data_IF_393933785490
#
_entry.id   IF_393933785490
#
_cell.length_a   1.000
_cell.length_b   1.000
_cell.length_c   1.000
_cell.angle_alpha   90.00
_cell.angle_beta   90.00
_cell.angle_gamma   90.00
#
_symmetry.space_group_name_H-M   'P 1'
#
loop_
_entity.id
_entity.type
_entity.pdbx_description
1 polymer ?
#
# COMPACT_ATOMS: atom_id res chain seq x y z
N UNK A 1 11.60 14.46 9.01
CA UNK A 1 10.87 15.15 7.64
C UNK A 1 12.37 15.19 7.46
N UNK A 2 13.31 15.48 7.86
CA UNK A 2 15.13 15.44 7.66
C UNK A 2 15.43 14.43 7.19
N UNK A 3 14.94 13.13 7.83
CA UNK A 3 15.21 11.43 7.67
C UNK A 3 14.78 11.78 5.97
N UNK A 4 14.05 11.90 5.23
CA UNK A 4 13.10 11.57 3.85
C UNK A 4 13.52 12.60 2.84
N UNK A 5 14.04 13.97 3.16
CA UNK A 5 15.37 14.76 2.34
C UNK A 5 16.66 14.03 2.04
N UNK A 6 17.06 13.61 2.93
CA UNK A 6 18.65 12.98 3.04
C UNK A 6 18.23 11.59 2.08
N UNK A 7 17.51 10.86 2.36
CA UNK A 7 17.38 9.62 1.40
C UNK A 7 17.25 10.34 0.47
N UNK A 8 16.23 11.18 -0.28
CA UNK A 8 16.37 11.62 -1.84
C UNK A 8 17.77 11.59 -2.57
N UNK A 9 18.26 12.56 -1.65
CA UNK A 9 19.54 13.40 -1.89
C UNK A 9 21.10 12.01 -1.72
N UNK A 10 21.01 11.04 -1.43
CA UNK A 10 21.42 9.43 -1.02
C UNK A 10 21.08 8.96 -2.72
N UNK A 11 19.74 9.16 -3.29
CA UNK A 11 19.69 8.43 -4.82
C UNK A 11 20.59 9.06 -5.90
N UNK A 12 21.15 10.12 -5.88
CA UNK A 12 21.89 10.83 -6.68
C UNK A 12 23.91 9.95 -6.30
N UNK A 13 23.73 9.31 -5.35
CA UNK A 13 25.35 8.55 -5.27
C UNK A 13 25.01 6.80 -5.84
N UNK A 14 23.73 6.41 -6.36
CA UNK A 14 23.64 5.80 -6.78
C UNK A 14 23.67 5.52 -7.97
N UNK A 15 24.16 4.09 -8.87
CA UNK A 15 23.94 3.42 -10.45
C UNK A 15 22.72 3.75 -10.72
N UNK A 16 22.08 4.98 -11.11
CA UNK A 16 20.62 5.09 -11.72
C UNK A 16 20.75 4.23 -13.11
N UNK A 17 19.75 3.42 -13.06
CA UNK A 17 19.22 2.92 -14.01
C UNK A 17 17.60 2.66 -14.24
N UNK A 18 16.96 2.45 -15.92
CA UNK A 18 16.12 2.90 -16.06
C UNK A 18 15.58 1.51 -17.17
N UNK A 19 14.25 1.08 -17.26
CA UNK A 19 14.07 0.31 -18.47
C UNK A 19 13.75 1.15 -19.87
N UNK A 20 14.62 0.70 -20.34
CA UNK A 20 14.52 1.71 -21.71
C UNK A 20 13.25 0.75 -23.03
N UNK A 21 13.28 1.62 -24.31
CA UNK A 21 12.20 0.77 -25.05
C UNK A 21 12.83 -0.90 -25.74
N UNK A 22 14.22 -1.04 -25.20
CA UNK A 22 14.46 -2.13 -25.37
C UNK A 22 14.46 -3.07 -24.60
N UNK A 23 13.44 -3.36 -23.70
CA UNK A 23 13.13 -4.15 -22.39
C UNK A 23 14.20 -4.65 -21.39
N UNK A 24 15.06 -4.16 -21.55
CA UNK A 24 16.34 -4.11 -20.84
C UNK A 24 16.84 -3.38 -19.39
N UNK A 25 17.24 -3.48 -18.50
CA UNK A 25 18.05 -2.13 -17.72
C UNK A 25 18.85 -1.85 -18.21
N UNK A 26 19.07 -0.22 -17.94
CA UNK A 26 20.45 0.50 -18.98
C UNK A 26 20.68 2.00 -18.01
N UNK A 27 21.96 2.31 -17.86
CA UNK A 27 22.01 3.03 -17.30
C UNK A 27 21.10 4.38 -18.00
N UNK A 28 20.60 5.21 -17.04
CA UNK A 28 20.00 6.71 -18.29
C UNK A 28 20.78 7.56 -18.50
N UNK A 29 20.06 8.08 -19.39
CA UNK A 29 20.73 8.70 -20.29
C UNK A 29 20.87 10.45 -20.06
N UNK A 30 21.85 11.27 -20.21
CA UNK A 30 22.48 12.34 -19.84
C UNK A 30 20.75 13.00 -19.76
N UNK A 31 19.75 13.13 -20.58
CA UNK A 31 18.49 14.12 -20.50
C UNK A 31 17.91 13.26 -19.49
N UNK A 32 17.71 12.04 -19.31
CA UNK A 32 16.61 11.22 -18.41
C UNK A 32 17.12 11.67 -16.90
N UNK A 33 18.71 11.75 -16.82
CA UNK A 33 19.07 11.87 -15.49
C UNK A 33 19.30 13.47 -15.14
N UNK A 34 18.71 14.42 -15.72
CA UNK A 34 18.54 16.06 -16.05
C UNK A 34 16.80 15.92 -15.30
N UNK A 35 16.41 15.12 -16.39
CA UNK A 35 14.45 15.02 -15.98
C UNK A 35 14.76 14.47 -14.71
N UNK A 36 15.03 13.14 -14.35
CA UNK A 36 14.78 12.64 -12.74
C UNK A 36 15.95 13.69 -11.56
N UNK A 37 16.69 14.33 -11.86
CA UNK A 37 17.31 15.15 -10.79
C UNK A 37 15.85 16.58 -10.61
N UNK A 38 15.30 17.08 -11.40
CA UNK A 38 14.68 17.91 -11.43
C UNK A 38 12.89 17.30 -10.97
N UNK A 39 12.57 16.15 -10.94
CA UNK A 39 11.64 15.79 -10.42
C UNK A 39 11.99 15.57 -8.52
N UNK A 40 12.79 14.83 -8.42
CA UNK A 40 13.76 14.99 -7.22
C UNK A 40 13.67 16.23 -6.58
N UNK A 41 14.42 17.27 -6.94
CA UNK A 41 14.00 18.79 -6.61
C UNK A 41 12.53 19.25 -6.17
N UNK A 42 11.71 18.97 -7.08
CA UNK A 42 10.24 19.23 -7.41
C UNK A 42 9.84 18.52 -5.91
N UNK A 43 10.23 16.69 -5.28
CA UNK A 43 9.43 16.31 -4.66
C UNK A 43 10.08 17.10 -3.53
N UNK A 44 11.05 17.26 -3.18
CA UNK A 44 11.93 17.60 -1.92
C UNK A 44 11.52 19.28 -1.43
N UNK A 45 10.97 20.10 -2.44
CA UNK A 45 10.52 21.27 -2.50
C UNK A 45 9.02 21.16 -1.44
N UNK A 46 8.32 19.55 -1.89
CA UNK A 46 6.70 19.16 -1.46
C UNK A 46 7.01 18.83 0.00
N UNK A 47 8.05 18.07 0.36
CA UNK A 47 8.41 17.58 1.46
C UNK A 47 8.75 18.97 2.62
N UNK A 48 9.51 19.50 2.10
CA UNK A 48 9.88 20.64 3.06
C UNK A 48 8.90 21.37 3.52
N UNK A 49 8.01 21.87 3.12
CA UNK A 49 6.51 22.71 3.68
C UNK A 49 6.18 22.07 5.02
N UNK A 50 6.64 22.59 6.27
CA UNK A 50 6.72 21.48 7.13
C UNK A 50 5.05 21.54 7.75
N UNK A 51 4.07 22.55 7.53
CA UNK A 51 2.66 22.51 8.02
C UNK A 51 1.89 22.23 7.05
N UNK A 52 1.93 22.09 6.01
CA UNK A 52 1.08 20.79 5.13
C UNK A 52 1.98 20.47 3.88
N UNK A 53 2.59 19.25 4.60
CA UNK A 53 3.28 18.66 2.85
C UNK A 53 2.25 17.82 2.05
N UNK A 54 2.93 18.62 1.27
CA UNK A 54 1.83 18.37 -0.27
C UNK A 54 1.82 16.66 -0.54
N UNK A 55 3.03 16.32 0.00
CA UNK A 55 3.11 14.64 -0.42
C UNK A 55 3.65 13.70 0.54
N UNK A 56 3.52 12.67 0.81
CA UNK A 56 3.92 12.04 1.40
C UNK A 56 5.34 10.56 1.13
N UNK A 57 6.86 10.90 1.47
CA UNK A 57 7.42 9.95 0.59
C UNK A 57 7.36 8.65 1.69
N UNK A 58 7.08 7.27 1.35
CA UNK A 58 7.32 6.40 1.81
C UNK A 58 8.07 4.98 1.36
N UNK A 59 9.00 4.07 2.26
CA UNK A 59 9.29 3.44 1.82
C UNK A 59 8.55 1.86 2.26
N UNK A 60 8.96 0.97 1.21
CA UNK A 60 8.05 -0.18 1.10
C UNK A 60 9.26 -1.44 1.32
N UNK A 61 9.35 -2.59 1.92
CA UNK A 61 10.44 -3.39 1.60
C UNK A 61 9.94 -4.95 1.62
N UNK A 62 10.78 -5.32 0.53
CA UNK A 62 10.07 -6.47 -0.47
C UNK A 62 11.32 -7.59 -0.91
N UNK A 63 11.24 -8.76 -1.11
CA UNK A 63 12.09 -9.40 -1.56
C UNK A 63 11.59 -9.74 -3.34
N UNK A 64 12.21 -10.23 -3.99
CA UNK A 64 11.87 -11.08 -5.21
C UNK A 64 10.94 -12.62 -4.90
N UNK A 65 11.15 -13.55 -4.60
CA UNK A 65 10.27 -14.38 -4.15
C UNK A 65 8.79 -13.56 -4.12
N UNK A 66 8.37 -12.35 -3.20
CA UNK A 66 7.24 -12.46 -2.77
C UNK A 66 6.86 -11.42 -3.99
N UNK A 67 7.32 -10.95 -4.11
CA UNK A 67 6.96 -9.57 -6.11
C UNK A 67 7.09 -10.79 -7.04
N UNK A 68 7.73 -11.75 -7.34
CA UNK A 68 7.42 -12.92 -8.36
C UNK A 68 5.69 -13.74 -7.83
N UNK A 69 5.60 -14.02 -6.82
CA UNK A 69 4.51 -14.68 -6.37
C UNK A 69 3.03 -13.67 -6.33
N UNK A 70 3.30 -12.67 -6.39
CA UNK A 70 2.04 -11.40 -7.06
C UNK A 70 2.34 -11.03 -8.40
N UNK A 71 3.11 -10.80 -8.58
CA UNK A 71 3.01 -9.93 -10.36
C UNK A 71 3.40 -10.89 -11.28
N UNK A 72 3.44 -12.60 -10.87
CA UNK A 72 3.54 -13.48 -12.17
C UNK A 72 2.71 -14.92 -11.95
N UNK A 73 1.94 -14.79 -13.06
CA UNK A 73 1.22 -16.65 -12.49
C UNK A 73 2.48 -17.72 -12.98
N UNK A 74 3.10 -17.18 -13.86
CA UNK A 74 4.41 -18.19 -14.39
C UNK A 74 5.26 -18.97 -13.28
N UNK A 75 5.75 -20.29 -12.89
CA UNK A 75 6.56 -20.95 -12.56
C UNK A 75 7.73 -21.15 -12.69
N UNK A 76 8.39 -19.87 -14.21
CA UNK A 76 9.18 -19.49 -14.60
C UNK A 76 10.15 -19.00 -13.87
N UNK A 77 11.27 -18.91 -13.40
CA UNK A 77 12.02 -17.52 -13.55
C UNK A 77 12.17 -16.33 -13.99
N UNK A 78 11.61 -15.13 -13.55
CA UNK A 78 11.40 -14.03 -14.25
C UNK A 78 12.44 -13.19 -14.09
N UNK A 79 13.41 -12.39 -15.26
CA UNK A 79 14.41 -12.02 -15.00
C UNK A 79 14.52 -10.50 -14.25
N UNK A 80 14.87 -9.90 -13.80
CA UNK A 80 15.17 -8.83 -13.09
C UNK A 80 14.12 -7.67 -13.23
N UNK A 81 14.82 -7.39 -14.84
CA UNK A 81 14.12 -6.27 -15.65
C UNK A 81 12.30 -6.53 -15.87
N UNK A 82 11.90 -8.25 -16.05
CA UNK A 82 10.59 -7.93 -15.99
C UNK A 82 9.97 -8.15 -15.13
N UNK A 83 10.60 -8.12 -14.11
CA UNK A 83 9.76 -8.06 -12.84
C UNK A 83 9.65 -6.39 -12.48
N UNK A 84 10.42 -5.90 -12.39
CA UNK A 84 10.30 -4.53 -12.60
C UNK A 84 9.32 -4.16 -13.40
N UNK A 85 9.62 -4.38 -14.80
CA UNK A 85 8.33 -3.84 -15.79
C UNK A 85 7.07 -4.31 -15.05
N UNK A 86 7.08 -5.21 -14.42
CA UNK A 86 5.42 -5.68 -14.24
C UNK A 86 5.52 -4.99 -13.12
N UNK A 87 6.07 -4.53 -11.89
CA UNK A 87 5.94 -3.79 -10.91
C UNK A 87 5.57 -2.01 -11.20
N UNK A 88 5.90 -1.49 -11.95
CA UNK A 88 5.60 -0.19 -12.59
C UNK A 88 4.72 -0.02 -13.67
N UNK A 89 3.89 -1.23 -14.09
CA UNK A 89 2.62 -1.89 -14.66
C UNK A 89 1.54 -1.56 -13.70
N UNK A 90 1.85 -2.69 -13.18
CA UNK A 90 0.84 -3.12 -12.12
C UNK A 90 0.65 -2.66 -10.81
N UNK A 91 2.03 -2.31 -10.07
CA UNK A 91 1.85 -2.36 -8.63
C UNK A 91 2.16 -3.09 -7.69
N UNK A 92 2.45 -2.88 -6.23
CA UNK A 92 2.32 -3.86 -5.15
C UNK A 92 0.52 -3.80 -4.38
N UNK A 93 -0.19 -4.45 -4.92
CA UNK A 93 -1.23 -4.57 -4.31
C UNK A 93 -1.52 -5.19 -3.12
N UNK A 94 -2.18 -4.71 -1.86
CA UNK A 94 -2.70 -5.41 -0.78
C UNK A 94 -2.98 -7.00 -0.64
N UNK A 95 -2.98 -7.70 0.46
CA UNK A 95 -2.73 -8.79 0.48
C UNK A 95 -4.60 -9.47 0.01
N UNK A 96 -5.72 -8.59 0.06
CA UNK A 96 -6.95 -8.65 -0.07
C UNK A 96 -6.78 -9.00 -1.52
N UNK A 97 -6.11 -8.68 -2.34
CA UNK A 97 -5.93 -8.96 -3.78
C UNK A 97 -5.52 -10.42 -4.81
N UNK A 98 -4.40 -11.02 -3.70
CA UNK A 98 -3.72 -11.92 -3.88
C UNK A 98 -3.86 -13.00 -3.24
N UNK A 99 -3.84 -13.08 -2.15
CA UNK A 99 -4.15 -14.02 -0.64
C UNK A 99 -5.98 -14.67 -0.80
N UNK A 100 -5.87 -16.03 -1.55
CA UNK A 100 -7.15 -16.26 -0.84
C UNK A 100 -6.96 -18.18 -0.71
N UNK A 101 -7.22 -18.69 0.11
CA UNK A 101 -7.01 -20.37 0.06
C UNK A 101 -8.25 -20.92 -1.19
N UNK A 102 -9.34 -20.47 -1.30
CA UNK A 102 -9.69 -21.30 -2.59
C UNK A 102 -11.33 -19.86 -2.71
N UNK A 103 -11.82 -20.27 -3.83
CA UNK A 103 -13.30 -19.45 -4.48
C UNK A 103 -14.28 -19.27 -2.97
N UNK A 104 -14.39 -20.81 -2.14
CA UNK A 104 -15.08 -20.50 -0.76
C UNK A 104 -14.77 -19.19 0.06
N UNK A 105 -13.30 -19.52 0.96
CA UNK A 105 -12.58 -18.32 1.44
C UNK A 105 -12.66 -16.83 0.82
N UNK A 106 -12.73 -16.73 -0.04
CA UNK A 106 -13.17 -15.52 -0.62
C UNK A 106 -13.83 -14.55 -0.92
N UNK A 107 -15.36 -15.56 -0.94
CA UNK A 107 -16.67 -15.24 -1.21
C UNK A 107 -17.16 -14.90 0.84
N UNK A 108 -16.52 -15.49 1.55
CA UNK A 108 -16.76 -15.79 2.87
C UNK A 108 -16.14 -14.38 3.63
N UNK A 109 -15.20 -14.07 2.87
CA UNK A 109 -14.51 -12.52 3.45
C UNK A 109 -15.57 -11.50 4.20
N UNK A 110 -15.03 -10.98 5.66
CA UNK A 110 -16.23 -9.99 5.83
C UNK A 110 -15.77 -8.71 5.18
N UNK A 111 -15.10 -8.38 4.99
CA UNK A 111 -14.75 -7.29 3.84
C UNK A 111 -14.26 -7.89 2.69
N UNK A 112 -15.25 -7.58 1.43
CA UNK A 112 -14.95 -8.02 0.19
C UNK A 112 -14.49 -7.19 -0.78
N UNK A 113 -14.55 -5.70 -0.29
CA UNK A 113 -14.01 -5.04 -1.41
C UNK A 113 -13.32 -3.86 -0.45
N UNK A 114 -12.47 -3.05 -1.43
CA UNK A 114 -12.13 -1.56 -0.36
C UNK A 114 -13.13 -0.33 -1.05
N UNK A 115 -14.17 -0.57 -1.42
CA UNK A 115 -15.60 0.15 -1.24
C UNK A 115 -16.80 -0.26 -0.43
N UNK A 116 -16.28 -0.79 0.53
CA UNK A 116 -17.18 -1.92 1.38
C UNK A 116 -17.65 -0.94 2.42
N UNK A 117 -18.84 -0.36 2.43
CA UNK A 117 -19.25 0.36 3.74
C UNK A 117 -20.53 -0.16 4.18
N UNK A 118 -20.37 -1.39 4.28
CA UNK A 118 -22.07 -2.19 5.12
C UNK A 118 -21.77 -2.03 6.52
N UNK A 119 -23.13 -1.56 7.24
CA UNK A 119 -23.21 -2.54 8.01
C UNK A 119 -22.50 -3.25 8.89
N UNK A 120 -22.76 -4.82 8.27
CA UNK A 120 -22.32 -5.98 8.40
C UNK A 120 -20.65 -5.77 8.68
N UNK A 121 -20.07 -4.96 7.59
CA UNK A 121 -18.71 -4.78 7.79
C UNK A 121 -18.26 -3.65 9.27
N UNK A 122 -18.79 -2.95 9.96
CA UNK A 122 -18.87 -2.19 10.54
C UNK A 122 -18.63 -2.98 11.82
N UNK A 123 -20.03 -3.60 11.86
CA UNK A 123 -20.38 -4.92 12.78
C UNK A 123 -18.83 -5.73 13.47
N UNK A 124 -18.00 -6.08 11.89
CA UNK A 124 -17.21 -7.08 12.59
C UNK A 124 -16.01 -6.32 12.72
N UNK A 125 -15.76 -5.40 12.25
CA UNK A 125 -14.71 -3.87 12.74
C UNK A 125 -14.72 -4.33 14.25
N UNK A 126 -16.10 -3.67 14.45
CA UNK A 126 -16.25 -3.54 16.29
C UNK A 126 -16.04 -4.99 16.51
N UNK A 127 -16.15 -6.11 16.29
CA UNK A 127 -15.82 -7.29 16.89
C UNK A 127 -14.67 -7.78 17.25
N UNK A 128 -13.45 -7.44 15.98
CA UNK A 128 -12.71 -7.94 15.27
C UNK A 128 -11.28 -6.88 16.63
N UNK A 129 -11.71 -5.50 16.58
CA UNK A 129 -11.02 -4.48 17.92
C UNK A 129 -11.39 -4.90 18.91
N UNK A 130 -12.46 -5.20 19.59
CA UNK A 130 -12.96 -6.01 21.26
C UNK A 130 -11.78 -7.18 21.20
N UNK A 131 -11.94 -8.11 19.95
CA UNK A 131 -10.79 -9.28 20.50
C UNK A 131 -9.51 -8.85 20.17
N UNK A 132 -8.78 -8.19 19.44
CA UNK A 132 -7.72 -7.52 19.30
C UNK A 132 -7.01 -6.91 20.38
N UNK A 133 -8.19 -6.04 21.41
CA UNK A 133 -7.78 -5.40 22.87
C UNK A 133 -7.93 -6.60 23.80
N UNK A 134 -8.35 -7.72 23.93
CA UNK A 134 -8.50 -8.91 24.77
C UNK A 134 -7.42 -9.52 24.62
N UNK A 135 -6.92 -9.61 23.90
CA UNK A 135 -5.53 -10.37 23.65
C UNK A 135 -4.09 -9.68 24.76
N UNK A 136 -4.18 -11.56 25.24
CA UNK A 136 -2.62 -10.93 26.37
C UNK A 136 -1.33 -10.98 25.96
N UNK A 137 -1.27 -10.80 24.59
CA UNK A 137 -0.04 -9.95 24.07
C UNK A 137 0.43 -8.28 24.85
N UNK A 138 2.01 -8.34 25.14
CA UNK A 138 2.47 -7.40 25.95
C UNK A 138 2.03 -5.77 25.34
N UNK A 139 2.30 -5.82 23.92
CA UNK A 139 2.07 -5.19 23.31
C UNK A 139 0.61 -4.27 22.88
N UNK A 140 -0.36 -5.51 22.99
CA UNK A 140 -1.76 -4.74 22.97
C UNK A 140 -1.91 -4.33 24.69
N UNK A 141 -1.37 -4.95 25.74
CA UNK A 141 -1.88 -4.47 27.35
C UNK A 141 -1.36 -3.11 27.40
N UNK A 142 0.04 -2.48 26.63
CA UNK A 142 0.76 -1.78 26.83
C UNK A 142 -0.09 -0.35 25.79
N UNK A 143 -0.67 -1.05 24.54
CA UNK A 143 -1.94 -0.40 23.74
C UNK A 143 -3.20 0.30 24.63
N UNK A 144 -3.55 -0.82 25.34
CA UNK A 144 -4.77 -0.46 26.56
C UNK A 144 -4.43 0.61 27.27
N UNK A 145 -3.25 0.36 28.31
CA UNK A 145 -2.59 0.88 29.07
C UNK A 145 -2.51 2.76 28.53
N UNK A 146 -1.64 2.78 27.66
CA UNK A 146 -2.04 4.11 26.94
C UNK A 146 -2.67 4.80 26.31
N UNK A 147 -4.47 3.97 25.92
CA UNK A 147 -5.52 4.15 25.48
C UNK A 147 -6.47 3.92 25.54
N UNK A 148 -7.03 4.37 27.31
CA UNK A 148 -8.00 3.47 28.44
C UNK A 148 -9.44 3.61 27.50
N UNK A 149 -9.69 5.00 27.08
CA UNK A 149 -11.33 5.46 26.60
C UNK A 149 -11.35 4.48 25.26
N UNK A 150 -10.29 4.29 24.25
CA UNK A 150 -10.51 3.42 23.00
C UNK A 150 -10.41 2.24 23.85
N UNK A 151 -9.69 1.70 24.76
CA UNK A 151 -10.22 0.36 25.06
C UNK A 151 -11.30 0.45 25.60
N UNK A 152 -12.31 0.76 26.91
CA UNK A 152 -12.98 0.66 27.25
C UNK A 152 -14.16 0.84 26.57
N UNK A 153 -13.88 1.58 25.34
CA UNK A 153 -15.36 1.98 24.41
C UNK A 153 -15.31 0.01 23.83
N UNK A 154 -14.41 0.14 23.49
CA UNK A 154 -14.24 -1.48 22.30
C UNK A 154 -14.98 -3.11 23.29
N UNK A 155 -14.19 -2.31 24.64
CA UNK A 155 -14.87 -3.72 25.36
C UNK A 155 -15.81 -4.02 26.00
N UNK A 156 -16.61 -2.48 26.32
CA UNK A 156 -18.00 -2.67 26.82
C UNK A 156 -19.24 -2.72 25.46
N UNK A 157 -19.95 -2.38 25.75
CA UNK A 157 -21.65 -2.72 24.65
C UNK A 157 -21.76 -1.47 24.02
N UNK A 158 -20.62 -0.86 23.54
CA UNK A 158 -21.12 0.40 22.69
C UNK A 158 -21.21 0.01 20.79
N UNK A 159 -21.41 -0.93 20.46
CA UNK A 159 -21.68 -1.74 18.83
C UNK A 159 -22.56 -1.05 18.38
N UNK A 160 -24.17 -0.88 18.97
CA UNK A 160 -25.06 0.22 18.35
C UNK A 160 -24.51 1.31 17.57
N UNK A 161 -23.73 1.94 19.06
CA UNK A 161 -23.21 3.45 18.53
C UNK A 161 -22.40 3.67 17.74
N UNK A 162 -21.17 2.47 17.81
CA UNK A 162 -20.28 2.50 16.51
C UNK A 162 -20.80 2.27 15.01
N UNK A 163 -21.48 1.38 15.27
CA UNK A 163 -21.96 0.92 13.75
C UNK A 163 -22.97 1.98 13.27
N UNK A 164 -23.70 2.89 14.22
CA UNK A 164 -24.65 3.57 13.59
C UNK A 164 -24.18 4.94 13.52
N UNK A 165 -23.38 5.51 13.79
CA UNK A 165 -21.95 6.42 13.53
C UNK A 165 -21.15 6.28 12.30
N UNK A 166 -21.34 5.26 11.43
CA UNK A 166 -19.78 4.89 10.42
C UNK A 166 -21.12 4.53 9.49
N UNK A 167 -22.09 4.58 9.72
CA UNK A 167 -23.02 4.92 8.96
C UNK A 167 -23.48 5.35 8.31
N UNK A 168 -23.07 7.20 9.13
CA UNK A 168 -23.52 8.19 8.55
C UNK A 168 -22.28 8.74 7.91
N UNK A 169 -20.98 7.78 7.57
CA UNK A 169 -19.78 8.29 7.02
C UNK A 169 -19.66 8.31 6.05
N UNK A 170 -18.49 9.00 5.67
CA UNK A 170 -18.31 9.24 4.33
C UNK A 170 -17.10 8.29 3.53
N UNK A 171 -16.21 8.41 4.47
CA UNK A 171 -15.13 6.99 3.99
C UNK A 171 -13.65 6.76 4.68
N UNK A 172 -13.53 7.70 5.80
CA UNK A 172 -12.36 7.83 6.70
C UNK A 172 -12.58 7.38 7.67
N UNK A 173 -13.09 7.70 8.43
CA UNK A 173 -13.60 7.10 9.92
C UNK A 173 -13.38 5.05 10.15
N UNK A 174 -14.33 4.59 9.03
CA UNK A 174 -14.26 2.95 8.98
C UNK A 174 -12.60 2.93 8.82
N UNK A 175 -11.46 3.24 7.62
CA UNK A 175 -10.39 3.33 7.22
C UNK A 175 -9.32 3.42 8.43
N UNK A 176 -9.93 4.16 9.52
CA UNK A 176 -8.85 4.20 10.78
C UNK A 176 -8.85 2.95 11.67
N UNK A 177 -10.15 2.50 11.99
CA UNK A 177 -10.31 1.44 12.74
C UNK A 177 -10.15 0.19 11.92
N UNK A 178 -9.89 0.21 10.17
CA UNK A 178 -9.37 -1.25 9.60
C UNK A 178 -8.17 -0.92 9.71
N UNK A 179 -6.56 0.59 10.05
CA UNK A 179 -5.54 0.49 10.04
C UNK A 179 -5.16 -0.01 11.48
N UNK A 180 -5.97 0.38 12.49
CA UNK A 180 -6.01 -0.35 13.61
C UNK A 180 -5.47 -1.97 13.59
N UNK A 181 -6.65 -2.29 13.14
CA UNK A 181 -6.85 -4.12 12.49
C UNK A 181 -5.29 -4.72 11.59
N UNK A 182 -5.22 -3.72 11.10
CA UNK A 182 -4.26 -3.96 9.93
C UNK A 182 -3.01 -4.45 10.41
N UNK A 183 -2.49 -3.00 11.52
CA UNK A 183 -1.64 -2.89 12.50
C UNK A 183 -1.53 -4.31 13.42
N UNK A 184 -2.37 -4.94 13.89
CA UNK A 184 -2.53 -5.56 14.91
C UNK A 184 -2.19 -7.20 14.29
N UNK A 185 -2.14 -7.44 12.64
CA UNK A 185 -1.56 -8.46 11.96
C UNK A 185 -2.71 -9.73 12.25
N UNK A 186 -2.39 -10.57 12.67
CA UNK A 186 -3.25 -12.05 11.80
C UNK A 186 -4.29 -11.62 13.19
N UNK A 187 -3.79 -11.50 14.19
CA UNK A 187 -5.16 -11.29 15.38
C UNK A 187 -6.55 -10.30 14.82
N UNK A 188 -5.85 -9.10 14.30
CA UNK A 188 -7.10 -8.30 13.47
C UNK A 188 -7.58 -8.38 11.75
N UNK A 189 -6.97 -7.97 10.69
CA UNK A 189 -7.13 -8.19 9.88
C UNK A 189 -6.57 -9.42 9.33
N UNK A 190 -5.39 -9.89 9.17
CA UNK A 190 -4.66 -10.71 8.74
C UNK A 190 -4.18 -10.34 7.10
N UNK A 191 -4.48 -11.28 6.90
CA UNK A 191 -4.56 -11.70 5.34
C UNK A 191 -5.51 -10.73 4.41
N UNK A 192 -6.32 -10.24 5.60
CA UNK A 192 -7.88 -10.16 4.83
C UNK A 192 -7.93 -8.41 4.61
N UNK A 193 -6.75 -7.46 5.06
CA UNK A 193 -6.41 -6.18 4.42
C UNK A 193 -6.25 -5.99 3.83
N UNK A 194 -7.25 -4.31 3.09
CA UNK A 194 -6.96 -3.83 1.85
C UNK A 194 -5.83 -2.80 2.03
N UNK A 195 -4.78 -3.15 3.33
CA UNK A 195 -4.19 -1.62 3.16
C UNK A 195 -2.67 -2.83 2.44
N UNK A 196 -1.97 -1.51 2.42
CA UNK A 196 -0.01 -1.87 2.02
C UNK A 196 0.73 -1.37 3.09
N UNK A 197 1.13 -1.86 4.06
CA UNK A 197 2.15 -1.31 4.98
C UNK A 197 3.07 -0.46 4.18
N UNK A 198 3.62 0.21 4.43
CA UNK A 198 4.74 1.16 4.17
C UNK A 198 5.38 2.08 5.41
N UNK A 199 6.68 2.63 5.47
CA UNK A 199 7.22 3.41 6.27
C UNK A 199 7.56 4.63 6.01
N UNK A 200 7.98 5.58 7.28
CA UNK A 200 8.79 6.87 6.96
C UNK A 200 10.07 6.80 7.09
N UNK A 201 10.71 5.39 7.46
CA UNK A 201 11.69 5.28 7.32
C UNK A 201 12.58 4.26 6.63
N UNK A 202 13.19 4.39 5.74
CA UNK A 202 13.86 3.42 4.78
C UNK A 202 14.52 2.04 5.68
N UNK A 203 15.19 2.98 6.68
CA UNK A 203 16.04 1.63 7.77
C UNK A 203 14.97 0.69 8.23
N UNK A 204 13.59 1.12 8.66
CA UNK A 204 12.43 0.29 8.94
C UNK A 204 11.94 -0.85 7.30
N UNK A 205 11.78 -0.19 7.02
CA UNK A 205 11.76 -0.76 4.99
C UNK A 205 12.76 -1.52 4.32
N UNK A 206 13.73 -1.61 4.80
CA UNK A 206 14.98 -2.23 4.86
C UNK A 206 15.19 -3.87 5.60
N UNK A 207 14.49 -3.44 6.97
CA UNK A 207 14.32 -4.96 8.03
C UNK A 207 12.91 -5.38 7.59
N UNK A 208 12.08 -5.32 7.10
CA UNK A 208 11.07 -5.81 6.64
C UNK A 208 11.05 -6.49 5.28
N UNK A 209 12.53 -5.96 4.39
CA UNK A 209 12.44 -6.98 2.97
C UNK A 209 12.66 -8.38 3.40
N UNK A 210 13.06 -8.98 4.32
CA UNK A 210 13.83 -10.50 4.83
C UNK A 210 15.39 -9.69 4.69
N UNK A 211 15.84 -11.02 4.88
CA UNK A 211 17.34 -11.36 5.35
C UNK A 211 18.02 -12.09 4.04
N UNK A 212 17.07 -12.84 3.56
CA UNK A 212 18.02 -13.62 1.94
C UNK A 212 17.10 -13.48 1.04
N UNK A 213 18.03 -13.72 -0.23
CA UNK A 213 17.34 -13.82 -1.57
C UNK A 213 17.48 -12.28 -2.47
N UNK A 214 16.79 -11.98 -3.46
CA UNK A 214 16.93 -10.39 -3.59
C UNK A 214 15.82 -9.48 -2.95
N UNK A 215 16.96 -8.07 -2.50
CA UNK A 215 15.88 -7.78 -1.64
C UNK A 215 15.82 -6.22 -2.30
N UNK A 216 14.68 -5.90 -1.79
CA UNK A 216 14.24 -4.33 -2.86
C UNK A 216 13.80 -3.43 -1.85
N UNK A 217 13.58 -2.05 -1.61
CA UNK A 217 13.12 -1.09 -1.48
C UNK A 217 12.54 -0.15 -2.34
N UNK A 218 11.18 -0.18 -2.38
CA UNK A 218 9.95 0.52 -3.21
C UNK A 218 10.15 1.92 -2.75
N UNK A 219 10.21 3.00 -3.45
CA UNK A 219 10.17 4.38 -2.70
C UNK A 219 8.92 4.65 -3.61
N UNK A 220 7.99 5.41 -2.91
CA UNK A 220 6.46 5.76 -2.48
C UNK A 220 6.23 6.74 -2.61
N UNK A 221 5.50 7.42 -3.25
CA UNK A 221 5.66 8.83 -3.18
C UNK A 221 3.02 8.97 -2.57
N UNK A 222 3.19 9.26 -1.44
CA UNK A 222 1.38 9.70 -1.52
C UNK A 222 1.02 11.04 -1.60
N UNK A 223 0.00 11.06 -2.67
CA UNK A 223 -0.23 12.43 -3.04
C UNK A 223 -1.13 13.24 -2.24
N UNK A 224 -1.05 14.44 -2.14
CA UNK A 224 -2.28 14.99 -1.75
C UNK A 224 -3.84 15.10 -2.07
N UNK A 225 -5.51 14.98 -1.51
CA UNK A 225 -4.77 15.11 0.15
C UNK A 225 -4.66 13.42 0.80
N UNK A 226 -3.81 13.34 1.71
CA UNK A 226 -3.21 12.76 2.39
C UNK A 226 -4.59 11.31 2.58
N UNK A 227 -5.47 11.85 2.80
CA UNK A 227 -6.49 10.84 3.15
C UNK A 227 -7.25 10.32 2.37
N UNK A 228 -6.51 10.43 1.10
CA UNK A 228 -7.70 9.63 -0.13
C UNK A 228 -6.74 8.72 -0.31
N UNK A 229 -5.65 8.20 -0.65
CA UNK A 229 -4.89 7.24 -0.87
C UNK A 229 -3.98 6.28 0.90
N UNK A 230 -4.08 7.31 1.63
CA UNK A 230 -3.16 6.58 2.77
C UNK A 230 -3.65 6.82 4.13
N UNK A 231 -3.53 5.98 5.44
CA UNK A 231 -3.77 6.12 6.88
C UNK A 231 -2.54 6.25 7.61
N UNK A 232 -2.93 7.20 8.57
CA UNK A 232 -1.27 7.10 9.64
C UNK A 232 -1.78 6.95 10.76
N UNK A 233 -1.29 6.42 12.15
CA UNK A 233 -1.24 7.24 13.36
C UNK A 233 -0.98 8.45 13.34
N UNK A 234 0.18 8.89 12.69
CA UNK A 234 0.79 10.29 12.87
C UNK A 234 0.01 11.26 12.39
N UNK A 235 -0.90 11.24 11.04
CA UNK A 235 -1.54 12.19 10.72
C UNK A 235 -2.95 12.15 11.55
N UNK A 236 -3.37 12.06 12.57
CA UNK A 236 -4.62 11.71 12.98
C UNK A 236 -5.42 12.81 13.19
N UNK A 237 -4.64 14.46 13.09
CA UNK A 237 -5.74 15.52 12.81
C UNK A 237 -6.44 14.85 11.08
N UNK A 238 -6.03 14.46 10.46
CA UNK A 238 -6.92 14.06 9.25
C UNK A 238 -8.42 13.30 9.74
N UNK A 239 -8.34 12.76 11.15
CA UNK A 239 -9.46 11.86 11.20
C UNK A 239 -10.41 12.07 12.51
N UNK A 240 -9.60 12.81 13.78
CA UNK A 240 -9.48 13.49 14.73
C UNK A 240 -11.07 14.00 14.66
N UNK A 241 -11.45 15.21 14.14
CA UNK A 241 -12.23 15.90 14.35
C UNK A 241 -13.87 15.24 14.16
N UNK A 242 -14.02 14.80 13.17
CA UNK A 242 -15.24 13.62 12.42
C UNK A 242 -15.21 12.74 13.40
N UNK A 243 -14.41 12.10 14.37
CA UNK A 243 -14.43 10.89 14.68
C UNK A 243 -14.83 11.53 16.57
N UNK A 244 -14.27 12.59 16.97
CA UNK A 244 -14.39 13.23 18.26
C UNK A 244 -16.16 13.52 18.19
N UNK A 245 -16.56 14.29 16.98
CA UNK A 245 -17.92 14.65 16.79
C UNK A 245 -19.04 14.02 16.91
N UNK A 246 -18.30 12.30 16.73
CA UNK A 246 -19.27 11.57 16.71
C UNK A 246 -19.35 10.71 17.72
N UNK A 247 -18.84 11.29 19.09
CA UNK A 247 -18.70 10.35 19.62
C UNK A 247 -17.22 8.95 19.70
N UNK A 248 -17.20 8.92 18.60
CA UNK A 248 -16.16 7.62 18.46
C UNK A 248 -14.85 7.67 19.18
N UNK A 249 -14.02 6.77 19.61
CA UNK A 249 -12.67 6.39 20.38
C UNK A 249 -11.84 7.04 19.28
N UNK A 250 -10.64 7.68 19.70
CA UNK A 250 -9.27 7.37 18.94
C UNK A 250 -8.43 7.67 20.15
N UNK A 251 -7.49 6.80 19.75
CA UNK A 251 -6.13 6.31 20.27
C UNK A 251 -4.83 7.32 20.20
N UNK A 252 -5.25 8.51 19.73
CA UNK A 252 -4.48 9.25 20.21
C UNK A 252 -3.01 9.41 19.32
N UNK A 253 -2.62 8.85 18.46
CA UNK A 253 -1.18 8.40 17.94
C UNK A 253 -0.62 8.01 17.89
N UNK A 254 -0.72 7.00 19.30
CA UNK A 254 -0.22 5.97 20.38
C UNK A 254 -0.53 4.72 19.80
N UNK A 255 -0.14 4.30 18.55
CA UNK A 255 -0.17 3.03 18.18
C UNK A 255 0.24 1.85 18.38
N UNK A 256 0.30 0.48 18.06
CA UNK A 256 0.81 -0.80 18.69
C UNK A 256 2.04 -1.21 18.43
N UNK A 257 2.61 -0.48 17.22
CA UNK A 257 4.21 -0.53 17.02
C UNK A 257 4.59 0.92 16.35
N UNK A 258 4.37 1.81 17.21
CA UNK A 258 4.86 3.32 16.53
C UNK A 258 6.24 3.26 16.06
N UNK A 259 7.16 2.87 16.68
CA UNK A 259 8.39 1.96 15.81
C UNK A 259 8.31 1.80 14.05
N UNK A 260 7.77 1.35 13.79
CA UNK A 260 7.52 0.70 12.41
C UNK A 260 7.49 2.34 11.89
N UNK A 261 7.39 3.28 12.38
CA UNK A 261 6.76 4.69 11.47
C UNK A 261 5.69 3.91 10.44
N UNK A 262 4.83 3.08 10.69
CA UNK A 262 3.95 2.78 9.30
C UNK A 262 2.99 3.78 8.98
N UNK A 263 3.33 3.82 7.40
CA UNK A 263 1.71 4.45 6.72
C UNK A 263 1.06 3.31 6.00
N UNK A 264 -0.28 3.26 6.04
CA UNK A 264 -0.78 2.26 5.53
C UNK A 264 -1.65 2.97 4.05
N UNK A 265 -1.06 2.71 3.17
CA UNK A 265 -1.66 3.13 1.55
C UNK A 265 -2.67 2.21 0.95
N UNK A 266 -3.92 2.69 0.76
CA UNK A 266 -5.23 1.95 0.42
C UNK A 266 -5.06 1.26 -0.71
N UNK A 267 -5.41 0.49 -0.51
CA UNK A 267 -5.32 -0.61 -1.57
C UNK A 267 -4.04 -1.30 -2.44
N UNK A 268 -3.17 -0.46 -2.98
CA UNK A 268 -2.05 -0.88 -3.66
C UNK A 268 -0.81 0.20 -3.56
N UNK A 269 0.12 -0.03 -3.47
CA UNK A 269 1.06 0.87 -4.32
C UNK A 269 0.78 1.28 -5.79
N UNK A 270 -0.15 2.02 -6.00
CA UNK A 270 -0.11 1.96 -7.60
C UNK A 270 1.24 2.61 -8.11
N UNK A 271 1.13 2.13 -9.09
CA UNK A 271 2.25 2.27 -10.06
C UNK A 271 2.39 3.92 -10.84
N UNK A 272 1.56 4.89 -10.52
CA UNK A 272 1.62 6.26 -11.22
C UNK A 272 2.20 6.98 -9.87
N UNK A 273 2.23 6.05 -8.55
CA UNK A 273 3.54 7.03 -7.86
C UNK A 273 4.39 6.56 -7.33
N UNK A 274 4.66 5.16 -7.74
CA UNK A 274 6.55 4.57 -7.78
C UNK A 274 7.28 5.33 -8.14
N UNK A 275 8.02 6.09 -7.55
CA UNK A 275 9.27 6.47 -8.23
C UNK A 275 10.45 5.75 -9.04
N UNK A 276 10.74 4.44 -7.95
CA UNK A 276 11.70 3.66 -8.23
C UNK A 276 11.65 2.57 -7.04
N UNK A 277 12.86 2.00 -7.54
CA UNK A 277 13.35 0.84 -6.10
C UNK A 277 14.62 1.14 -6.17
N UNK A 278 15.22 0.73 -5.31
CA UNK A 278 16.41 0.47 -4.80
C UNK A 278 16.74 -1.14 -4.47
N UNK A 279 17.58 -1.39 -5.03
CA UNK A 279 18.13 -2.97 -4.64
C UNK A 279 18.89 -2.98 -3.88
N UNK A 280 18.38 -3.81 -2.99
CA UNK A 280 19.85 -3.86 -1.18
C UNK A 280 20.88 -4.58 -1.83
N UNK A 281 22.03 -4.47 -1.35
CA UNK A 281 23.48 -5.03 -1.63
C UNK A 281 23.92 -4.60 -2.75
N UNK A 282 23.16 -3.91 -3.60
CA UNK A 282 23.70 -3.42 -4.77
C UNK A 282 23.67 -1.19 -4.61
N UNK A 283 24.80 -0.87 -4.90
CA UNK A 283 24.70 0.56 -5.27
C UNK A 283 23.85 0.75 -6.55
N UNK A 284 22.51 0.47 -6.64
CA UNK A 284 21.67 0.97 -7.58
C UNK A 284 20.54 1.45 -7.36
N UNK A 285 19.62 1.86 -8.55
CA UNK A 285 18.40 2.43 -8.30
C UNK A 285 17.73 2.04 -9.16
N UNK A 286 16.41 1.41 -9.46
CA UNK A 286 15.80 1.66 -11.05
C UNK A 286 14.70 2.41 -10.45
N UNK A 287 14.91 3.52 -11.59
CA UNK A 287 13.98 4.83 -11.74
C UNK A 287 12.39 4.00 -12.55
N UNK A 288 11.33 4.93 -12.29
CA UNK A 288 10.24 4.20 -12.79
C UNK A 288 10.62 4.93 -14.21
N UNK A 289 10.22 4.24 -15.32
CA UNK A 289 10.34 4.51 -16.69
C UNK A 289 9.64 5.52 -17.24
N UNK A 290 8.22 5.33 -16.99
CA UNK A 290 7.08 6.46 -16.87
C UNK A 290 7.38 7.94 -16.64
N UNK A 291 8.17 8.18 -15.79
CA UNK A 291 8.92 9.34 -15.59
C UNK A 291 9.42 10.05 -16.78
N UNK A 292 9.76 9.47 -18.14
CA UNK A 292 10.22 9.83 -18.83
C UNK A 292 9.81 9.93 -20.29
N UNK A 293 8.12 9.03 -20.04
CA UNK A 293 7.60 9.11 -21.41
C UNK A 293 6.22 10.08 -21.63
N UNK A 294 6.43 10.61 -22.17
CA UNK A 294 5.15 11.35 -22.94
C UNK A 294 3.97 10.69 -22.14
N UNK A 295 2.64 11.51 -21.99
CA UNK A 295 2.66 12.94 -21.77
C UNK A 295 3.38 13.38 -20.28
N UNK A 296 3.77 12.33 -19.59
CA UNK A 296 4.18 13.21 -18.17
C UNK A 296 5.09 14.15 -17.99
N UNK A 297 5.66 14.84 -17.45
CA UNK A 297 6.28 16.62 -17.43
C UNK A 297 6.84 15.96 -15.71
N UNK A 298 7.66 17.10 -15.92
CA UNK A 298 8.58 17.05 -14.13
C UNK A 298 7.85 17.82 -13.12
N UNK A 299 7.17 16.88 -12.01
CA UNK A 299 6.13 17.05 -11.04
C UNK A 299 4.83 16.05 -11.48
N UNK A 300 4.90 15.28 -12.22
CA UNK A 300 4.10 14.98 -13.04
C UNK A 300 3.51 13.10 -11.66
N UNK A 301 4.84 13.05 -10.92
CA UNK A 301 4.60 12.11 -9.92
C UNK A 301 3.87 12.33 -8.78
N UNK A 302 4.05 14.12 -8.31
CA UNK A 302 3.11 14.22 -7.35
C UNK A 302 1.55 13.95 -7.48
N UNK A 303 1.11 13.89 -8.57
CA UNK A 303 -0.32 13.41 -8.88
C UNK A 303 -0.19 12.66 -9.28
N UNK A 304 0.39 11.83 -9.86
CA UNK A 304 0.71 10.18 -10.55
C UNK A 304 0.45 10.71 -11.84
N UNK A 305 1.64 9.22 -12.62
CA UNK A 305 2.37 9.22 -13.73
C UNK A 305 1.09 8.67 -14.43
N UNK A 306 1.34 8.94 -15.41
CA UNK A 306 -0.37 8.86 -16.52
C UNK A 306 0.74 7.26 -17.33
N UNK A 307 0.04 6.33 -16.98
CA UNK A 307 0.71 4.75 -17.13
C UNK A 307 -0.55 4.31 -18.94
N UNK A 308 -0.42 4.20 -19.72
CA UNK A 308 -1.26 3.34 -20.13
C UNK A 308 -1.90 2.17 -19.91
N UNK A 309 -2.78 1.94 -19.43
CA UNK A 309 -3.30 0.62 -18.91
C UNK A 309 -4.77 0.28 -19.48
N UNK A 310 -4.42 0.40 -20.79
CA UNK A 310 -5.64 0.43 -22.01
C UNK A 310 -6.43 -1.55 -21.43
N UNK A 311 -4.84 -2.05 -21.80
CA UNK A 311 -4.94 -3.40 -21.72
C UNK A 311 -4.77 -4.32 -20.22
N UNK A 312 -4.94 -3.51 -19.23
CA UNK A 312 -4.86 -3.43 -17.72
C UNK A 312 -5.39 -5.19 -17.03
N UNK A 313 -7.23 -5.34 -17.62
CA UNK A 313 -7.69 -6.57 -17.42
C UNK A 313 -7.09 -7.38 -18.13
N UNK A 314 -6.77 -7.31 -19.07
CA UNK A 314 -6.19 -9.04 -20.01
C UNK A 314 -4.85 -9.74 -19.57
N UNK A 315 -4.11 -8.35 -19.10
CA UNK A 315 -3.00 -8.54 -18.70
C UNK A 315 -2.91 -9.10 -16.87
N UNK A 316 -3.75 -8.60 -16.18
CA UNK A 316 -4.23 -8.79 -15.06
C UNK A 316 -3.60 -10.55 -14.56
N UNK A 317 -5.05 -11.21 -16.06
CA UNK A 317 -4.96 -12.74 -15.79
C UNK A 317 -3.58 -13.46 -15.85
N UNK A 318 -1.97 -12.35 -16.25
CA UNK A 318 -0.83 -13.53 -16.01
C UNK A 318 0.04 -13.29 -14.98
N UNK A 319 -1.16 -12.75 -13.90
CA UNK A 319 -0.13 -12.27 -12.48
C UNK A 319 -0.92 -13.47 -11.53
N UNK A 320 -0.52 -13.25 -10.17
CA UNK A 320 -0.91 -13.65 -9.20
C UNK A 320 -2.46 -13.00 -8.29
N UNK A 321 -2.55 -11.88 -9.07
CA UNK A 321 -3.23 -11.21 -8.35
C UNK A 321 -4.75 -11.51 -8.60
N UNK A 322 -5.55 -11.98 -8.14
CA UNK A 322 -6.90 -12.13 -8.04
C UNK A 322 -8.28 -11.43 -8.92
N UNK A 323 -7.79 -9.90 -8.64
CA UNK A 323 -8.60 -8.64 -9.22
C UNK A 323 -7.58 -7.03 -8.99
N UNK A 324 -8.05 -6.61 -9.18
CA UNK A 324 -6.97 -5.50 -9.60
C UNK A 324 -7.71 -4.25 -8.40
N UNK A 325 -7.23 -3.41 -8.95
CA UNK A 325 -8.05 -2.27 -7.96
C UNK A 325 -7.81 -0.71 -8.86
N UNK A 326 -8.28 0.24 -8.99
CA UNK A 326 -7.69 1.47 -9.61
C UNK A 326 -8.37 2.57 -8.58
N UNK A 327 -7.53 3.62 -8.58
CA UNK A 327 -8.26 4.55 -8.24
C UNK A 327 -8.55 6.11 -8.27
N UNK A 328 -9.15 6.67 -8.12
CA UNK A 328 -9.00 7.96 -8.82
C UNK A 328 -8.44 9.42 -7.92
N UNK A 329 -7.90 10.52 -8.29
CA UNK A 329 -7.80 11.67 -7.27
C UNK A 329 -8.36 11.92 -6.46
N UNK A 330 -9.81 11.28 -6.15
CA UNK A 330 -10.55 12.39 -5.70
C UNK A 330 -10.52 11.29 -4.69
N UNK A 331 -10.01 10.36 -4.84
CA UNK A 331 -9.42 9.11 -3.26
C UNK A 331 -11.12 8.30 -3.39
N UNK A 332 -11.79 8.45 -4.61
CA UNK A 332 -12.71 6.98 -5.13
C UNK A 332 -11.61 6.02 -5.52
N UNK A 333 -12.28 4.60 -5.25
CA UNK A 333 -11.84 3.43 -5.02
C UNK A 333 -12.52 2.20 -6.47
N UNK A 334 -12.29 2.00 -7.12
CA UNK A 334 -12.92 0.55 -7.65
C UNK A 334 -11.92 -0.96 -7.48
N UNK A 335 -12.66 -2.02 -7.37
CA UNK A 335 -12.46 -3.22 -7.68
C UNK A 335 -12.45 -3.33 -8.68
N UNK A 336 -11.27 -3.93 -9.58
CA UNK A 336 -10.96 -4.20 -11.02
C UNK A 336 -11.25 -5.78 -11.05
N UNK A 337 -12.01 -6.44 -12.11
CA UNK A 337 -12.59 -7.67 -11.89
C UNK A 337 -11.40 -8.12 -12.58
N UNK A 338 -11.14 -9.16 -13.44
CA UNK A 338 -10.61 -10.35 -13.95
C UNK A 338 -11.80 -10.38 -14.97
N UNK A 339 -11.51 -9.99 -16.53
CA UNK A 339 -12.70 -10.46 -17.86
C UNK A 339 -12.55 -12.24 -18.01
N UNK A 340 -13.17 -13.00 -17.23
CA UNK A 340 -13.26 -14.36 -17.45
C UNK A 340 -13.11 -14.96 -18.85
N UNK A 341 -12.33 -14.57 -19.65
CA UNK A 341 -12.20 -15.47 -21.15
C UNK A 341 -12.20 -16.95 -20.58
N UNK A 342 -13.01 -17.82 -21.09
CA UNK A 342 -12.55 -19.05 -21.07
C UNK A 342 -12.08 -20.15 -19.54
N UNK A 343 -11.59 -19.46 -18.55
CA UNK A 343 -10.86 -20.69 -17.36
C UNK A 343 -11.62 -22.37 -17.50
N UNK A 344 -12.31 -22.70 -18.37
CA UNK A 344 -12.66 -23.89 -18.95
C UNK A 344 -11.60 -24.88 -19.40
N UNK A 345 -10.73 -24.22 -19.55
CA UNK A 345 -9.55 -25.58 -20.38
C UNK A 345 -8.58 -26.02 -19.22
N UNK A 346 -8.28 -24.97 -18.75
CA UNK A 346 -7.10 -25.72 -17.74
C UNK A 346 -7.20 -26.61 -16.77
N UNK A 347 -8.45 -26.99 -16.40
CA UNK A 347 -8.81 -27.91 -14.97
C UNK A 347 -9.51 -29.63 -15.69
N UNK A 348 -9.09 -29.51 -16.75
CA UNK A 348 -9.88 -30.59 -17.64
C UNK A 348 -8.23 -31.49 -17.62
N UNK A 349 -7.35 -31.25 -17.56
CA UNK A 349 -5.91 -31.95 -17.99
C UNK A 349 -5.42 -32.58 -16.46
N UNK A 350 -6.05 -32.28 -15.37
CA UNK A 350 -5.69 -32.84 -14.33
C UNK A 350 -6.77 -34.41 -13.71
N UNK A 351 -7.34 -34.97 -14.55
CA UNK A 351 -7.84 -36.08 -14.47
C UNK A 351 -7.80 -37.13 -15.70
N UNK A 352 -6.81 -36.93 -16.43
CA UNK A 352 -6.50 -37.99 -16.82
C UNK A 352 -5.10 -38.45 -16.68
N UNK A 353 -4.40 -39.44 -15.67
CA UNK A 353 -3.65 -40.59 -15.46
C UNK A 353 -4.24 -41.45 -14.75
#
# INVERSE_FOLDING_TARGET
MRSSENELHELFACNLETIQASTFLEPMSKDQKAMFTQNISIVLKHLSHTDESKVTLTFRGDNRGHLTSKLSSKTTPLSEEKLISLLFYFGDKSKHYYKFEDIKARNLRWLQRIEDFREKTYSVIFEKTRQVLKSKKEVVRFFCDQNKEFAEFFLNDNKSVFVSSLIRETNFARDYYLYFLHTAGKIGAGDKSVLVSTSLSRDVAVKFSGDSGERYVIYYIIPEPFENFGISYTRVQCYEPWLTEHLLPIYKGKALYPEQHEVAVKGALFSSFILGVRVLGQNKFIVNPHLFQAPNTIGSILSGLLIDQTDFENRLIRTGYWRGVGTYLDGAYETIHRTMRNAVEHDKSASKD
#
